data_IF_256093865143
#
_entry.id   IF_256093865143
#
_cell.length_a   1.000
_cell.length_b   1.000
_cell.length_c   1.000
_cell.angle_alpha   90.00
_cell.angle_beta   90.00
_cell.angle_gamma   90.00
#
_symmetry.space_group_name_H-M   'P 1'
#
loop_
_entity.id
_entity.type
_entity.pdbx_description
1 polymer ?
#
# COMPACT_ATOMS: atom_id res chain seq x y z
N UNK A 1 -36.10 -38.17 23.21
CA UNK A 1 -35.47 -36.51 23.42
C UNK A 1 -34.39 -36.27 22.51
N UNK A 2 -34.58 -35.65 21.83
CA UNK A 2 -33.71 -34.80 21.02
C UNK A 2 -32.24 -34.10 21.31
N UNK A 3 -31.15 -33.96 21.17
CA UNK A 3 -30.53 -33.30 21.24
C UNK A 3 -29.56 -33.04 19.88
N UNK A 4 -29.75 -32.24 18.61
CA UNK A 4 -29.07 -32.10 17.43
C UNK A 4 -28.55 -31.40 17.59
N UNK A 5 -27.15 -31.76 17.22
CA UNK A 5 -25.81 -30.99 17.49
C UNK A 5 -25.90 -30.05 15.81
N UNK A 6 -25.58 -28.88 16.16
CA UNK A 6 -25.87 -28.02 14.69
C UNK A 6 -23.92 -28.01 14.59
N UNK A 7 -23.96 -28.93 13.72
CA UNK A 7 -22.37 -27.98 13.03
C UNK A 7 -22.42 -27.01 12.32
N UNK A 8 -21.61 -26.09 12.60
CA UNK A 8 -21.16 -24.43 12.03
C UNK A 8 -19.97 -25.14 10.90
N UNK A 9 -20.71 -25.16 9.63
CA UNK A 9 -20.15 -24.95 8.58
C UNK A 9 -19.13 -23.76 8.75
N UNK A 10 -17.81 -23.75 9.17
CA UNK A 10 -16.95 -22.28 8.95
C UNK A 10 -16.35 -22.40 6.97
N UNK A 11 -17.02 -21.89 6.74
CA UNK A 11 -16.82 -21.70 5.07
C UNK A 11 -14.86 -20.91 5.22
N UNK A 12 -14.19 -21.65 5.82
CA UNK A 12 -12.74 -21.15 5.06
C UNK A 12 -12.41 -21.34 3.51
N UNK A 13 -12.95 -19.96 2.98
CA UNK A 13 -11.97 -19.31 1.47
C UNK A 13 -11.34 -19.34 1.42
N UNK A 14 -10.54 -20.46 1.21
CA UNK A 14 -8.98 -21.02 0.39
C UNK A 14 -9.11 -20.50 -0.62
N UNK A 15 -8.85 -19.04 -0.10
CA UNK A 15 -8.44 -18.40 -2.17
C UNK A 15 -7.24 -19.08 -2.17
N UNK A 16 -6.93 -19.86 -2.88
CA UNK A 16 -5.91 -20.41 -3.88
C UNK A 16 -5.45 -19.72 -4.73
N UNK A 17 -4.12 -18.90 -3.92
CA UNK A 17 -4.26 -18.00 -5.26
C UNK A 17 -2.81 -18.66 -6.20
N UNK A 18 -3.81 -19.56 -6.87
CA UNK A 18 -3.25 -20.11 -8.09
C UNK A 18 -2.17 -19.30 -8.76
N UNK A 19 -0.48 -19.13 -8.38
CA UNK A 19 0.14 -18.74 -8.82
C UNK A 19 0.45 -19.32 -11.27
N UNK A 20 -0.54 -19.76 -11.07
CA UNK A 20 -0.70 -20.74 -12.25
C UNK A 20 -0.48 -19.70 -13.56
N UNK A 21 -0.99 -18.10 -13.51
CA UNK A 21 -1.28 -17.14 -14.54
C UNK A 21 0.52 -16.54 -14.74
N UNK A 22 1.26 -16.82 -14.01
CA UNK A 22 2.45 -15.95 -14.30
C UNK A 22 3.08 -17.27 -14.95
N UNK A 23 2.95 -17.04 -16.12
CA UNK A 23 3.49 -18.36 -17.15
C UNK A 23 5.40 -18.09 -17.25
N UNK A 24 6.05 -17.29 -16.28
CA UNK A 24 7.62 -17.32 -16.70
C UNK A 24 8.03 -17.23 -15.10
N UNK A 25 7.59 -17.18 -13.89
CA UNK A 25 7.87 -17.43 -12.41
C UNK A 25 8.88 -16.36 -12.52
N UNK A 26 8.51 -15.44 -13.09
CA UNK A 26 9.32 -14.55 -12.70
C UNK A 26 9.18 -13.73 -11.05
N UNK A 27 7.69 -13.46 -10.86
CA UNK A 27 7.01 -12.79 -9.36
C UNK A 27 7.61 -13.62 -8.43
N UNK A 28 7.88 -14.74 -8.42
CA UNK A 28 8.52 -16.11 -7.98
C UNK A 28 9.97 -15.84 -7.65
N UNK A 29 10.51 -15.93 -8.96
CA UNK A 29 12.36 -15.02 -8.48
C UNK A 29 12.48 -14.32 -7.97
N UNK A 30 11.96 -13.51 -8.33
CA UNK A 30 12.28 -11.76 -7.88
C UNK A 30 11.65 -11.63 -6.49
N UNK A 31 11.14 -12.38 -5.28
CA UNK A 31 10.59 -12.33 -4.18
C UNK A 31 11.81 -13.28 -3.36
N UNK A 32 11.63 -14.84 -4.01
CA UNK A 32 13.06 -15.87 -3.43
C UNK A 32 14.40 -14.59 -3.66
N UNK A 33 14.58 -13.80 -4.66
CA UNK A 33 15.94 -13.07 -4.56
C UNK A 33 16.08 -12.33 -3.86
N UNK A 34 14.90 -11.41 -3.40
CA UNK A 34 15.01 -10.19 -2.47
C UNK A 34 14.51 -10.90 -0.92
N UNK A 35 14.04 -11.78 -1.05
CA UNK A 35 14.03 -12.30 0.35
C UNK A 35 15.43 -13.22 0.45
N UNK A 36 16.33 -13.74 -0.17
CA UNK A 36 17.24 -14.05 -0.17
C UNK A 36 18.47 -13.11 -0.10
N UNK A 37 18.18 -12.14 -0.44
CA UNK A 37 19.01 -10.66 -0.33
C UNK A 37 18.79 -10.04 1.02
N UNK A 38 17.78 -9.97 1.64
CA UNK A 38 17.08 -9.54 3.16
C UNK A 38 17.47 -10.38 4.30
N UNK A 39 17.45 -11.67 3.79
CA UNK A 39 18.20 -12.65 4.96
C UNK A 39 20.05 -12.38 5.31
N UNK A 40 20.52 -12.03 4.02
CA UNK A 40 22.01 -11.70 4.09
C UNK A 40 22.39 -10.52 4.40
N UNK A 41 21.14 -9.21 4.62
CA UNK A 41 21.45 -8.16 5.31
C UNK A 41 21.81 -7.78 6.73
N UNK A 42 22.53 -6.82 7.20
CA UNK A 42 22.84 -7.15 8.40
C UNK A 42 22.22 -6.03 9.55
N UNK A 43 21.53 -5.24 8.06
CA UNK A 43 20.16 -4.37 8.95
C UNK A 43 18.69 -4.65 8.76
N UNK A 44 18.93 -5.68 8.41
CA UNK A 44 17.11 -6.49 8.26
C UNK A 44 16.89 -7.37 9.47
N UNK A 45 16.07 -6.50 10.35
CA UNK A 45 15.59 -7.42 11.62
C UNK A 45 14.24 -7.87 11.62
N UNK A 46 14.19 -8.79 12.16
CA UNK A 46 12.92 -9.34 12.83
C UNK A 46 12.28 -9.53 14.20
N UNK A 47 11.42 -9.26 14.61
CA UNK A 47 11.10 -10.22 15.81
C UNK A 47 10.18 -11.35 15.37
N UNK A 48 10.60 -12.27 16.24
CA UNK A 48 10.02 -13.87 16.40
C UNK A 48 9.05 -14.13 17.33
N UNK A 49 8.00 -14.18 17.48
CA UNK A 49 7.33 -14.88 17.81
C UNK A 49 7.01 -16.39 18.45
N UNK A 50 7.53 -16.74 19.37
CA UNK A 50 7.69 -18.36 19.54
C UNK A 50 6.52 -19.50 19.77
N UNK A 51 6.25 -20.18 19.39
CA UNK A 51 5.44 -21.34 19.34
C UNK A 51 5.08 -21.24 21.08
N UNK A 52 5.19 -21.32 21.75
CA UNK A 52 5.12 -21.65 23.41
C UNK A 52 4.47 -20.28 24.47
N UNK A 53 4.78 -19.60 23.92
CA UNK A 53 4.16 -18.13 24.23
C UNK A 53 5.05 -17.63 25.40
N UNK A 54 6.64 -18.12 25.40
CA UNK A 54 7.79 -17.98 25.89
C UNK A 54 7.96 -15.87 25.00
N UNK A 55 8.78 -15.27 25.84
CA UNK A 55 9.09 -13.76 25.37
C UNK A 55 9.69 -13.43 23.86
N UNK A 56 9.12 -12.44 23.04
CA UNK A 56 9.56 -12.64 22.02
C UNK A 56 11.04 -11.94 21.57
N UNK A 57 11.75 -11.83 20.90
CA UNK A 57 12.92 -11.70 20.38
C UNK A 57 12.98 -11.29 19.11
N UNK A 58 14.15 -10.38 19.46
CA UNK A 58 14.85 -9.94 17.95
C UNK A 58 15.66 -10.44 17.42
N UNK A 59 15.58 -10.94 16.13
CA UNK A 59 16.61 -12.01 15.23
C UNK A 59 17.06 -11.01 13.82
N UNK A 60 18.36 -10.74 13.79
CA UNK A 60 19.02 -10.92 13.11
C UNK A 60 19.31 -12.47 12.19
N UNK A 61 19.03 -11.87 10.85
CA UNK A 61 19.28 -13.36 9.90
C UNK A 61 20.10 -13.46 9.45
N UNK A 62 21.12 -12.53 9.06
CA UNK A 62 22.71 -12.34 8.30
C UNK A 62 23.56 -13.11 10.06
N UNK A 63 23.05 -13.05 11.30
CA UNK A 63 23.99 -13.62 12.19
C UNK A 63 23.27 -14.79 12.63
N UNK A 64 21.86 -15.17 12.71
CA UNK A 64 21.41 -15.99 13.44
C UNK A 64 21.06 -17.17 12.69
N UNK A 65 22.26 -18.21 12.39
CA UNK A 65 21.92 -19.40 11.51
C UNK A 65 20.66 -19.70 11.96
N UNK A 66 20.34 -20.54 13.40
CA UNK A 66 19.03 -21.07 13.93
C UNK A 66 18.30 -20.68 12.82
N UNK A 67 17.68 -19.25 12.72
CA UNK A 67 16.61 -18.46 12.38
C UNK A 67 16.40 -18.43 11.18
N UNK A 68 17.94 -18.09 10.27
CA UNK A 68 18.13 -18.52 9.37
C UNK A 68 17.71 -19.05 8.13
N UNK A 69 18.18 -20.26 8.61
CA UNK A 69 18.14 -21.99 8.07
C UNK A 69 16.31 -21.98 8.13
N UNK A 70 15.64 -21.52 9.19
CA UNK A 70 14.51 -22.00 9.67
C UNK A 70 13.50 -21.32 8.42
N UNK A 71 13.71 -19.77 8.62
CA UNK A 71 13.17 -19.11 7.49
C UNK A 71 13.70 -19.57 5.77
N UNK A 72 14.75 -19.72 5.56
CA UNK A 72 14.67 -20.91 4.24
C UNK A 72 13.92 -21.77 4.36
N UNK A 73 14.14 -22.70 5.09
CA UNK A 73 13.27 -23.85 5.01
C UNK A 73 11.28 -23.98 4.74
N UNK A 74 11.06 -22.87 5.95
CA UNK A 74 9.77 -22.43 4.91
C UNK A 74 9.71 -21.67 3.96
N UNK A 75 10.43 -20.80 3.37
CA UNK A 75 10.13 -20.53 1.74
C UNK A 75 10.40 -21.51 1.41
N UNK A 76 10.83 -22.59 1.50
CA UNK A 76 11.13 -23.62 0.20
C UNK A 76 10.23 -24.92 0.16
N UNK A 77 9.67 -24.48 1.41
CA UNK A 77 7.91 -25.66 2.01
C UNK A 77 6.75 -24.68 1.88
N UNK A 78 6.86 -23.18 1.30
CA UNK A 78 5.55 -22.68 0.94
C UNK A 78 4.73 -23.03 -0.27
N UNK A 79 3.50 -23.22 -0.28
CA UNK A 79 2.74 -23.44 -1.20
C UNK A 79 2.32 -22.65 -2.21
N UNK A 80 2.75 -21.54 -2.49
CA UNK A 80 1.96 -19.88 -3.20
C UNK A 80 3.32 -18.95 -2.45
N UNK A 81 3.46 -18.38 -2.03
CA UNK A 81 4.06 -16.99 -2.08
C UNK A 81 5.03 -17.46 -1.02
N UNK A 82 6.26 -17.36 -1.78
CA UNK A 82 7.66 -17.65 -0.68
C UNK A 82 8.14 -16.85 0.11
N UNK A 83 7.14 -16.76 0.97
CA UNK A 83 7.45 -15.85 2.28
C UNK A 83 6.89 -15.90 3.43
N UNK A 84 7.41 -15.56 4.04
CA UNK A 84 7.38 -16.36 5.97
C UNK A 84 7.71 -15.10 7.44
N UNK A 85 7.59 -13.90 7.04
CA UNK A 85 6.85 -12.86 8.05
C UNK A 85 6.37 -11.75 7.32
N UNK A 86 5.42 -11.25 8.45
CA UNK A 86 4.60 -10.57 8.50
C UNK A 86 5.17 -8.95 8.48
N UNK A 87 4.95 -7.87 7.61
CA UNK A 87 5.15 -6.61 7.91
C UNK A 87 4.24 -6.28 8.42
N UNK A 88 4.06 -4.84 9.91
CA UNK A 88 3.31 -4.62 10.70
C UNK A 88 3.61 -2.96 10.68
N UNK A 89 2.63 -2.29 10.31
CA UNK A 89 2.40 -0.65 9.82
C UNK A 89 1.76 -0.33 10.92
N UNK A 90 2.54 1.24 11.06
CA UNK A 90 1.75 2.68 11.33
C UNK A 90 1.58 2.19 13.61
N UNK A 91 2.78 2.33 13.63
CA UNK A 91 2.95 1.98 15.13
C UNK A 91 3.09 3.31 16.14
N UNK A 92 3.97 4.80 15.13
CA UNK A 92 4.38 5.48 15.24
C UNK A 92 3.57 6.59 16.40
N UNK A 93 3.80 7.33 17.21
CA UNK A 93 3.68 8.41 17.37
C UNK A 93 4.02 9.64 17.16
N UNK A 94 3.54 10.82 16.09
CA UNK A 94 3.89 12.07 15.74
C UNK A 94 4.04 13.28 16.82
N UNK A 95 3.88 12.82 17.92
CA UNK A 95 4.03 14.24 19.20
C UNK A 95 5.42 14.34 19.07
N UNK A 96 5.93 15.28 18.83
CA UNK A 96 7.40 16.08 18.92
C UNK A 96 7.49 16.48 20.64
N UNK A 97 6.20 16.38 21.59
CA UNK A 97 6.14 17.21 23.06
C UNK A 97 5.98 15.87 23.89
N UNK A 98 5.79 14.90 23.30
CA UNK A 98 5.51 13.71 24.42
C UNK A 98 6.19 12.43 23.81
N UNK A 99 7.20 12.14 23.46
CA UNK A 99 7.84 10.72 23.39
C UNK A 99 7.06 9.43 23.88
N UNK A 100 5.83 8.90 23.86
CA UNK A 100 5.11 7.70 24.48
C UNK A 100 5.76 6.94 24.57
N UNK A 101 6.70 6.74 25.67
CA UNK A 101 7.91 5.65 25.34
C UNK A 101 6.89 4.38 25.91
N UNK A 102 7.36 3.74 25.58
CA UNK A 102 6.73 2.09 26.29
C UNK A 102 7.61 1.69 27.32
N UNK A 103 8.02 2.21 27.92
CA UNK A 103 8.99 1.41 28.88
C UNK A 103 8.80 -0.21 29.00
N UNK A 104 7.49 -0.81 29.51
CA UNK A 104 7.27 -2.32 29.87
C UNK A 104 7.76 -3.00 28.52
N UNK A 105 7.96 -2.76 27.65
CA UNK A 105 8.52 -3.53 26.34
C UNK A 105 9.23 -4.42 26.63
N UNK A 106 10.47 -4.23 27.52
CA UNK A 106 11.47 -5.39 28.08
C UNK A 106 11.04 -6.71 28.70
N UNK A 107 9.72 -6.13 29.29
CA UNK A 107 8.95 -7.41 29.84
C UNK A 107 8.61 -8.75 28.83
N UNK A 108 8.30 -7.98 27.45
CA UNK A 108 7.72 -8.82 26.40
C UNK A 108 8.95 -8.83 25.21
N UNK A 109 9.80 -8.68 25.03
CA UNK A 109 10.78 -8.33 24.13
C UNK A 109 12.03 -8.70 24.84
N UNK A 110 12.79 -9.24 23.85
CA UNK A 110 14.36 -9.60 24.17
C UNK A 110 15.13 -8.78 23.04
N UNK A 111 15.78 -8.25 23.17
CA UNK A 111 16.94 -7.79 21.98
C UNK A 111 17.74 -9.14 21.45
N UNK A 112 18.68 -8.69 20.53
CA UNK A 112 19.73 -9.64 20.22
C UNK A 112 20.40 -10.59 20.73
N UNK A 113 20.65 -9.81 21.83
CA UNK A 113 21.87 -10.55 22.96
C UNK A 113 20.97 -11.26 24.02
N UNK A 114 19.48 -11.14 24.06
CA UNK A 114 18.89 -11.83 24.95
C UNK A 114 18.65 -10.54 25.98
N UNK A 115 19.11 -10.02 25.97
CA UNK A 115 18.55 -8.99 26.81
C UNK A 115 16.97 -8.34 26.96
N UNK A 116 16.48 -7.72 28.36
CA UNK A 116 14.96 -7.05 27.65
C UNK A 116 15.36 -5.76 26.86
N UNK A 117 14.11 -5.85 25.64
CA UNK A 117 14.73 -4.70 24.95
C UNK A 117 14.22 -3.13 25.38
N UNK A 118 14.82 -2.40 24.93
CA UNK A 118 14.95 -0.86 25.28
C UNK A 118 13.51 -0.11 24.90
N UNK A 119 13.47 1.00 25.79
CA UNK A 119 12.51 1.66 25.59
C UNK A 119 11.93 1.92 24.23
N UNK A 120 10.83 1.59 23.43
CA UNK A 120 11.09 2.09 22.20
C UNK A 120 9.40 3.13 21.99
N UNK A 121 9.30 4.26 21.07
CA UNK A 121 8.29 5.23 20.80
C UNK A 121 6.79 4.80 20.58
N UNK A 122 5.77 4.68 20.90
CA UNK A 122 4.88 3.33 20.84
C UNK A 122 3.34 4.49 21.08
N UNK A 123 2.52 4.44 20.30
CA UNK A 123 1.12 5.10 20.85
C UNK A 123 0.66 4.23 21.82
N UNK A 124 0.68 4.55 23.25
CA UNK A 124 -0.26 3.42 24.14
C UNK A 124 -1.51 2.20 23.67
N UNK A 125 -2.00 3.36 23.18
CA UNK A 125 -3.76 2.66 22.65
C UNK A 125 -3.36 1.64 21.64
N UNK A 126 -2.39 1.24 20.95
CA UNK A 126 -1.87 0.56 19.82
C UNK A 126 -1.50 -0.85 20.93
N UNK A 127 -0.81 -0.90 21.95
CA UNK A 127 0.19 -1.66 22.27
C UNK A 127 -0.65 -3.46 22.61
N UNK A 128 -2.01 -2.84 22.91
CA UNK A 128 -2.40 -4.11 23.66
C UNK A 128 -3.25 -5.27 22.03
N UNK A 129 -3.54 -4.55 21.32
CA UNK A 129 -4.03 -4.75 20.24
C UNK A 129 -2.83 -5.26 19.37
N UNK A 130 -1.64 -4.61 19.52
CA UNK A 130 -0.30 -5.31 18.68
C UNK A 130 -0.32 -6.28 19.54
N UNK A 131 0.11 -6.70 21.17
CA UNK A 131 0.15 -7.89 21.89
C UNK A 131 -0.86 -8.87 21.34
N UNK A 132 -2.08 -8.60 21.58
CA UNK A 132 -3.15 -9.44 21.23
C UNK A 132 -2.92 -10.56 19.55
N UNK A 133 -2.52 -9.45 18.67
CA UNK A 133 -1.97 -9.94 17.08
C UNK A 133 -0.88 -10.55 17.18
N UNK A 134 0.15 -10.56 17.96
CA UNK A 134 1.14 -11.75 17.88
C UNK A 134 1.23 -12.65 18.45
N UNK A 135 0.27 -12.61 19.93
CA UNK A 135 0.11 -14.03 20.13
C UNK A 135 -1.17 -14.90 19.79
N UNK A 136 -1.76 -14.58 18.72
CA UNK A 136 -2.82 -15.26 17.45
C UNK A 136 -2.11 -15.58 16.60
N UNK A 137 -0.92 -15.24 16.60
CA UNK A 137 0.09 -15.65 15.34
C UNK A 137 1.44 -16.43 15.95
N UNK A 138 1.37 -17.26 16.67
CA UNK A 138 2.49 -17.88 17.84
C UNK A 138 3.30 -18.80 16.33
N UNK A 139 5.07 -19.06 16.45
CA UNK A 139 5.94 -19.07 15.56
C UNK A 139 5.78 -18.37 14.26
N UNK A 140 5.80 -17.23 14.58
CA UNK A 140 5.98 -16.32 12.89
C UNK A 140 7.33 -15.30 13.22
N UNK A 141 7.33 -14.74 12.28
CA UNK A 141 8.32 -13.72 12.09
C UNK A 141 7.45 -12.38 11.77
N UNK A 142 7.95 -11.05 12.30
CA UNK A 142 7.25 -9.63 12.02
C UNK A 142 8.67 -8.82 11.78
N UNK A 143 8.20 -7.97 10.82
CA UNK A 143 8.81 -6.88 10.77
C UNK A 143 8.21 -6.14 11.23
N UNK A 144 8.28 -4.72 12.11
CA UNK A 144 7.62 -3.95 13.13
C UNK A 144 8.40 -2.93 13.41
N UNK A 145 8.32 -2.19 12.42
CA UNK A 145 9.33 -0.72 12.10
C UNK A 145 9.86 -0.07 13.56
N UNK A 146 8.84 0.18 14.78
CA UNK A 146 9.38 0.82 16.06
C UNK A 146 10.33 -0.23 16.97
N UNK A 147 10.51 -1.88 16.34
CA UNK A 147 11.67 -2.56 16.93
C UNK A 147 12.50 -3.11 16.27
N UNK A 148 11.96 -2.95 14.61
CA UNK A 148 13.30 -3.48 13.88
C UNK A 148 13.72 -2.33 13.16
N UNK A 149 13.33 -1.28 12.58
CA UNK A 149 13.97 0.17 11.90
C UNK A 149 15.20 0.81 13.38
N UNK A 150 16.18 0.79 13.32
CA UNK A 150 17.35 1.71 13.59
C UNK A 150 17.44 2.97 12.92
N UNK A 151 17.77 3.49 13.73
CA UNK A 151 18.63 4.81 13.16
C UNK A 151 19.55 4.62 12.18
N UNK A 152 20.40 2.96 12.12
CA UNK A 152 21.30 3.27 11.22
C UNK A 152 20.49 1.94 9.91
N UNK A 153 19.55 1.89 10.29
CA UNK A 153 18.74 1.05 8.88
C UNK A 153 18.44 1.77 7.89
N UNK A 154 19.32 1.50 6.87
CA UNK A 154 19.35 2.46 5.16
C UNK A 154 17.78 2.41 4.71
N UNK A 155 17.41 3.41 4.70
CA UNK A 155 15.85 3.68 3.61
C UNK A 155 15.83 2.99 2.41
N UNK A 156 17.13 2.72 1.74
CA UNK A 156 17.19 1.37 0.33
C UNK A 156 16.46 0.19 0.90
N UNK A 157 16.66 -0.71 1.83
CA UNK A 157 16.03 -1.36 2.00
C UNK A 157 14.54 -1.54 2.40
N UNK A 158 13.81 -0.92 2.86
CA UNK A 158 12.53 -0.34 3.20
C UNK A 158 11.78 -0.83 2.01
N UNK A 159 11.96 -0.51 0.83
CA UNK A 159 10.73 -1.60 -0.40
C UNK A 159 11.39 -2.68 -0.35
N UNK A 160 12.33 -3.45 -0.42
CA UNK A 160 12.13 -4.68 0.11
C UNK A 160 11.72 -5.25 0.98
N UNK A 161 11.56 -5.29 2.23
CA UNK A 161 11.32 -5.26 3.23
C UNK A 161 9.16 -5.39 3.07
N UNK A 162 8.97 -4.21 2.50
CA UNK A 162 7.67 -4.70 2.13
C UNK A 162 7.30 -5.63 0.89
N UNK A 163 7.84 -5.56 -0.50
CA UNK A 163 7.88 -6.30 -1.28
C UNK A 163 7.58 -7.50 -0.95
N UNK A 164 8.62 -8.05 0.33
CA UNK A 164 8.94 -9.27 0.48
C UNK A 164 8.35 -9.96 1.57
N UNK A 165 7.36 -9.45 1.80
CA UNK A 165 6.50 -9.78 3.42
C UNK A 165 5.33 -10.71 2.79
N UNK A 166 4.78 -11.57 3.53
CA UNK A 166 3.52 -12.54 3.30
C UNK A 166 2.75 -11.71 3.34
N UNK A 167 2.30 -10.56 4.12
CA UNK A 167 0.72 -9.93 4.52
C UNK A 167 1.56 -8.91 5.42
N UNK A 168 1.22 -7.75 5.06
CA UNK A 168 0.60 -6.21 5.88
C UNK A 168 -0.35 -6.05 6.51
N UNK A 169 0.24 -5.75 8.23
CA UNK A 169 -1.41 -5.62 8.72
C UNK A 169 -0.59 -4.06 8.80
N UNK A 170 -1.89 -2.75 8.62
CA UNK A 170 -1.97 -1.91 9.08
C UNK A 170 -2.69 -1.59 10.16
N UNK A 171 -2.58 -1.22 11.18
CA UNK A 171 -3.42 -0.75 12.47
C UNK A 171 -3.47 0.50 12.36
N UNK A 172 -4.54 0.42 11.62
CA UNK A 172 -5.31 2.20 11.45
C UNK A 172 -5.84 2.71 12.33
N UNK A 173 -5.63 3.81 13.06
CA UNK A 173 -6.44 5.31 13.68
C UNK A 173 -7.81 4.97 13.19
N UNK A 174 -8.97 3.83 13.52
CA UNK A 174 -10.30 4.19 13.60
C UNK A 174 -10.99 2.95 14.53
N UNK A 175 -12.54 3.64 14.72
CA UNK A 175 -13.18 3.09 15.84
C UNK A 175 -13.10 2.02 15.35
N UNK A 176 -13.06 0.36 16.09
CA UNK A 176 -13.37 -0.82 15.95
C UNK A 176 -14.48 -1.30 15.74
N UNK A 177 -15.77 -0.47 15.42
CA UNK A 177 -16.94 -0.69 14.62
C UNK A 177 -17.09 -0.69 12.79
N UNK A 178 -15.97 0.39 12.89
CA UNK A 178 -16.23 0.89 11.38
C UNK A 178 -16.19 -0.15 10.44
N UNK A 179 -14.60 -1.04 10.40
CA UNK A 179 -14.38 -2.02 9.54
C UNK A 179 -15.88 -3.08 9.72
N UNK A 180 -16.16 -3.66 10.78
CA UNK A 180 -16.83 -4.34 10.59
C UNK A 180 -18.65 -3.75 9.91
N UNK A 181 -18.93 -2.24 9.84
CA UNK A 181 -19.84 -2.13 8.95
C UNK A 181 -19.39 -1.96 7.75
N UNK A 182 -18.14 -1.10 7.48
CA UNK A 182 -17.71 -1.51 5.79
C UNK A 182 -18.15 -3.30 5.66
N UNK A 183 -17.72 -3.96 6.05
CA UNK A 183 -18.22 -5.43 5.40
C UNK A 183 -19.22 -5.76 6.01
N UNK A 184 -20.43 -5.36 6.74
CA UNK A 184 -21.68 -5.59 6.48
C UNK A 184 -22.37 -5.06 4.86
N UNK A 185 -21.39 -3.69 4.80
CA UNK A 185 -22.17 -3.09 3.47
C UNK A 185 -22.47 -4.15 2.45
N UNK A 186 -23.97 -4.12 1.40
CA UNK A 186 -23.34 -5.00 0.45
C UNK A 186 -22.68 -4.18 -0.48
N UNK A 187 -22.27 -5.77 -1.30
CA UNK A 187 -21.30 -5.38 -2.56
C UNK A 187 -21.54 -4.79 -3.35
N UNK A 188 -21.25 -3.53 -3.77
CA UNK A 188 -21.98 -2.62 -4.81
C UNK A 188 -22.08 -3.39 -6.39
N UNK A 189 -20.52 -4.10 -6.28
CA UNK A 189 -20.34 -4.63 -7.55
C UNK A 189 -21.25 -5.84 -8.55
N UNK A 190 -21.96 -6.65 -7.86
CA UNK A 190 -22.81 -7.69 -7.94
C UNK A 190 -23.37 -7.18 -8.84
N UNK A 191 -23.87 -6.23 -8.26
CA UNK A 191 -25.69 -5.06 -9.29
C UNK A 191 -25.40 -4.75 -10.81
N UNK A 192 -23.77 -4.21 -10.63
CA UNK A 192 -23.23 -3.72 -12.40
C UNK A 192 -23.32 -4.71 -13.03
N UNK A 193 -22.30 -5.90 -12.68
CA UNK A 193 -22.57 -7.21 -13.71
C UNK A 193 -23.34 -8.00 -13.72
N UNK A 194 -24.65 -7.98 -13.08
CA UNK A 194 -25.90 -8.63 -13.75
C UNK A 194 -26.80 -7.85 -14.54
N UNK A 195 -26.36 -6.61 -14.83
CA UNK A 195 -26.96 -5.82 -15.58
C UNK A 195 -26.96 -5.44 -16.86
N UNK A 196 -25.60 -6.03 -17.07
CA UNK A 196 -25.24 -5.85 -18.56
C UNK A 196 -25.98 -6.16 -19.93
N UNK A 197 -27.06 -6.60 -19.66
CA UNK A 197 -28.31 -6.71 -19.98
C UNK A 197 -29.03 -5.41 -20.12
N UNK A 198 -29.25 -4.70 -20.87
CA UNK A 198 -30.03 -3.39 -21.12
C UNK A 198 -31.23 -3.31 -19.98
N UNK A 199 -31.46 -2.57 -18.88
CA UNK A 199 -32.32 -2.39 -17.89
C UNK A 199 -33.62 -1.78 -18.85
N UNK A 200 -34.62 -3.18 -19.28
CA UNK A 200 -36.23 -3.21 -20.03
C UNK A 200 -36.96 -2.31 -19.24
N UNK A 201 -37.24 -1.84 -18.02
CA UNK A 201 -38.02 -1.29 -17.00
C UNK A 201 -37.14 -0.33 -16.38
N UNK A 202 -37.95 1.21 -16.61
CA UNK A 202 -38.01 2.55 -15.59
C UNK A 202 -37.66 2.48 -14.52
N UNK A 203 -38.89 1.22 -14.00
CA UNK A 203 -39.05 1.17 -12.67
C UNK A 203 -37.62 0.60 -11.76
N UNK A 204 -37.19 -0.40 -12.46
CA UNK A 204 -36.25 -0.93 -11.94
C UNK A 204 -34.68 0.05 -11.70
N UNK A 205 -34.54 1.24 -13.12
CA UNK A 205 -33.89 2.15 -13.10
C UNK A 205 -33.80 2.87 -11.85
N UNK A 206 -34.73 3.35 -11.33
CA UNK A 206 -35.55 4.25 -10.17
C UNK A 206 -35.07 3.56 -8.91
N UNK A 207 -35.41 2.22 -8.48
CA UNK A 207 -35.36 1.96 -7.16
C UNK A 207 -33.63 1.02 -7.23
N UNK A 208 -33.10 0.76 -8.35
CA UNK A 208 -31.30 0.86 -8.80
C UNK A 208 -31.12 2.40 -8.10
N UNK A 209 -31.45 3.76 -8.72
CA UNK A 209 -31.17 4.88 -8.41
C UNK A 209 -31.40 4.90 -6.76
N UNK A 210 -32.46 4.83 -6.10
CA UNK A 210 -32.10 5.38 -4.76
C UNK A 210 -31.80 4.59 -3.65
N UNK A 211 -31.50 3.18 -4.27
CA UNK A 211 -31.10 2.19 -3.15
C UNK A 211 -29.71 2.45 -3.46
N UNK A 212 -28.99 2.82 -4.75
CA UNK A 212 -27.85 3.75 -4.61
C UNK A 212 -27.60 5.12 -4.22
N UNK A 213 -28.53 5.65 -4.44
CA UNK A 213 -28.17 6.96 -3.65
C UNK A 213 -28.03 7.21 -2.27
N UNK A 214 -28.92 6.20 -1.33
CA UNK A 214 -28.80 6.54 0.26
C UNK A 214 -27.81 4.95 0.79
N UNK A 215 -27.64 3.99 0.40
CA UNK A 215 -26.87 3.36 0.71
C UNK A 215 -24.98 3.68 -0.01
N UNK A 216 -25.26 4.39 -0.98
CA UNK A 216 -23.69 4.80 -1.54
C UNK A 216 -23.52 6.11 -0.77
N UNK A 217 -24.35 6.90 -0.19
CA UNK A 217 -24.13 8.47 0.36
C UNK A 217 -23.45 7.43 2.00
N UNK A 218 -24.11 6.93 2.85
CA UNK A 218 -23.76 5.76 3.74
C UNK A 218 -22.35 4.62 3.40
N UNK A 219 -22.06 4.26 2.24
CA UNK A 219 -20.68 3.98 2.10
C UNK A 219 -19.56 5.24 1.95
N UNK A 220 -19.91 6.14 0.96
CA UNK A 220 -18.92 7.40 0.98
C UNK A 220 -18.44 7.64 2.52
N UNK A 221 -19.53 7.61 3.41
CA UNK A 221 -19.54 8.29 4.79
C UNK A 221 -18.58 7.44 5.71
N UNK A 222 -18.78 5.83 5.38
CA UNK A 222 -17.73 5.31 6.08
C UNK A 222 -16.65 5.42 5.33
N UNK A 223 -16.24 4.95 4.03
CA UNK A 223 -15.28 5.35 3.37
C UNK A 223 -14.30 6.78 3.61
N UNK A 224 -14.83 7.69 3.93
CA UNK A 224 -14.86 9.28 4.28
C UNK A 224 -13.65 9.12 5.50
N UNK A 225 -14.88 8.45 6.38
CA UNK A 225 -14.01 8.38 7.88
C UNK A 225 -13.02 7.17 7.91
N UNK A 226 -12.35 6.27 7.44
CA UNK A 226 -12.38 5.53 7.10
C UNK A 226 -10.35 6.05 6.67
N UNK A 227 -10.36 6.96 5.63
CA UNK A 227 -9.38 7.81 4.80
C UNK A 227 -9.19 8.24 5.35
N UNK A 228 -9.98 9.40 7.08
CA UNK A 228 -9.58 10.25 7.35
C UNK A 228 -8.15 9.61 8.72
N UNK A 229 -8.07 8.66 8.70
CA UNK A 229 -7.38 7.80 9.68
C UNK A 229 -6.10 8.47 9.15
N UNK A 230 -5.05 9.08 10.42
CA UNK A 230 -3.17 9.13 10.25
C UNK A 230 -2.32 7.81 9.45
N UNK A 231 -2.95 6.74 9.03
CA UNK A 231 -2.05 5.92 8.38
C UNK A 231 -2.11 6.23 7.21
N UNK A 232 -3.56 6.81 6.39
CA UNK A 232 -3.06 7.40 4.77
C UNK A 232 -2.52 8.26 4.78
N UNK A 233 -2.23 9.59 6.04
CA UNK A 233 -1.27 10.83 5.93
C UNK A 233 0.11 10.35 5.78
N UNK A 234 0.78 9.06 6.08
CA UNK A 234 2.20 8.48 6.27
C UNK A 234 2.46 8.88 4.52
N UNK A 235 4.14 9.01 4.65
CA UNK A 235 4.55 8.89 3.00
C UNK A 235 4.90 7.62 2.91
N UNK A 236 5.55 6.83 4.22
CA UNK A 236 5.49 5.07 3.67
C UNK A 236 4.12 4.40 3.40
N UNK A 237 2.83 4.83 3.38
CA UNK A 237 1.41 4.40 3.41
C UNK A 237 1.64 3.68 1.94
N UNK A 238 2.22 4.10 0.91
CA UNK A 238 2.20 3.67 -0.42
C UNK A 238 3.00 2.49 -0.74
N UNK A 239 4.55 2.75 0.09
CA UNK A 239 5.20 1.08 -0.14
C UNK A 239 4.68 -0.10 0.72
N UNK A 240 3.73 0.28 1.78
CA UNK A 240 2.93 -0.31 2.73
C UNK A 240 1.84 -1.07 2.28
N UNK A 241 1.18 -0.65 1.26
CA UNK A 241 -0.27 -0.75 1.03
C UNK A 241 0.50 -1.22 -0.42
N UNK A 242 1.07 -1.18 -2.03
CA UNK A 242 1.21 -1.45 -3.03
C UNK A 242 2.42 -2.78 -2.97
N UNK A 243 3.25 -2.70 -2.21
CA UNK A 243 4.88 -3.93 -2.36
C UNK A 243 4.48 -4.82 -2.04
N UNK A 244 3.45 -5.25 -0.64
CA UNK A 244 3.23 -6.12 -0.12
C UNK A 244 2.97 -7.52 -1.20
N UNK A 245 3.68 -8.66 -1.57
CA UNK A 245 2.86 -9.66 -2.15
C UNK A 245 1.52 -10.23 -1.78
N UNK A 246 1.62 -10.86 -0.54
CA UNK A 246 0.59 -10.92 0.09
C UNK A 246 -0.32 -9.86 0.01
N UNK A 247 -1.65 -9.72 1.04
CA UNK A 247 -2.57 -8.90 1.67
C UNK A 247 -1.89 -7.90 2.52
N UNK A 248 -3.13 -6.57 1.93
CA UNK A 248 -2.38 -5.98 2.94
C UNK A 248 -4.03 -5.71 3.73
N UNK A 249 -3.74 -6.23 4.92
CA UNK A 249 -5.08 -6.06 5.93
C UNK A 249 -4.70 -4.65 7.25
N UNK A 250 -6.02 -4.06 6.94
CA UNK A 250 -6.33 -3.02 7.99
C UNK A 250 -7.10 -3.53 9.18
N UNK A 251 -6.50 -3.27 10.26
CA UNK A 251 -7.32 -3.56 11.65
C UNK A 251 -7.44 -2.18 12.23
N UNK A 252 -8.36 -1.90 13.32
CA UNK A 252 -8.38 -0.82 14.07
C UNK A 252 -7.64 -1.11 15.19
N UNK A 253 -6.74 0.09 15.28
CA UNK A 253 -5.80 -0.38 16.75
C UNK A 253 -5.88 0.02 17.59
N UNK A 254 -7.37 0.45 18.05
CA UNK A 254 -8.05 -0.15 19.61
C UNK A 254 -8.72 -1.53 19.92
N UNK A 255 -8.71 -2.40 18.64
CA UNK A 255 -9.35 -3.97 18.62
C UNK A 255 -8.92 -4.66 18.97
N UNK A 256 -9.26 -5.14 20.61
CA UNK A 256 -8.76 -6.19 21.49
C UNK A 256 -9.11 -7.29 21.78
N UNK A 257 -10.65 -7.49 20.59
CA UNK A 257 -11.69 -8.65 20.69
C UNK A 257 -11.19 -9.93 20.39
N UNK A 258 -9.95 -10.07 20.13
CA UNK A 258 -8.95 -11.00 19.54
C UNK A 258 -9.80 -12.35 18.38
N UNK A 259 -10.33 -11.14 17.70
CA UNK A 259 -11.60 -11.39 16.37
C UNK A 259 -10.90 -10.69 15.40
N UNK A 260 -9.61 -11.09 15.38
CA UNK A 260 -8.46 -10.85 14.19
C UNK A 260 -9.31 -11.21 12.66
N UNK A 261 -9.70 -11.97 12.82
CA UNK A 261 -10.50 -12.73 11.67
C UNK A 261 -12.02 -11.97 10.98
N UNK A 262 -12.74 -11.61 11.77
CA UNK A 262 -14.48 -10.93 11.56
C UNK A 262 -14.00 -9.33 11.08
N UNK A 263 -12.99 -9.03 12.07
CA UNK A 263 -13.06 -7.50 12.43
C UNK A 263 -11.56 -6.90 11.94
N UNK A 264 -11.49 -7.35 10.59
CA UNK A 264 -10.04 -6.48 9.29
C UNK A 264 -11.03 -6.85 8.08
N UNK A 265 -10.29 -5.74 7.61
CA UNK A 265 -10.43 -5.52 5.81
C UNK A 265 -9.15 -5.72 5.18
N UNK A 266 -9.29 -6.86 3.91
CA UNK A 266 -7.89 -6.35 3.26
C UNK A 266 -8.35 -4.91 2.46
N UNK A 267 -7.24 -4.58 1.70
CA UNK A 267 -7.33 -3.21 0.28
C UNK A 267 -8.31 -3.75 -0.36
N UNK A 268 -7.66 -5.09 -1.11
CA UNK A 268 -8.07 -5.95 -2.32
C UNK A 268 -9.38 -6.11 -1.72
N UNK A 269 -10.35 -6.38 -0.79
CA UNK A 269 -11.53 -6.80 -0.53
C UNK A 269 -12.25 -4.85 -0.69
N UNK A 270 -11.77 -3.65 -0.32
CA UNK A 270 -11.70 -2.51 -0.04
C UNK A 270 -12.07 -2.40 -1.60
N UNK A 271 -10.97 -2.62 -2.22
CA UNK A 271 -11.41 -2.30 -4.15
C UNK A 271 -11.97 -3.38 -4.42
N UNK A 272 -12.49 -4.39 -4.34
CA UNK A 272 -13.17 -5.28 -4.97
C UNK A 272 -14.77 -5.11 -4.75
N UNK A 273 -15.42 -4.59 -3.52
CA UNK A 273 -16.27 -4.55 -3.13
C UNK A 273 -17.01 -3.21 -3.10
N UNK A 274 -15.79 -1.83 -3.30
CA UNK A 274 -16.54 -0.95 -3.84
C UNK A 274 -15.66 -0.09 -5.15
N UNK A 275 -15.05 -0.74 -6.35
CA UNK A 275 -14.55 -0.54 -7.17
C UNK A 275 -14.89 0.96 -7.93
N UNK A 276 -16.54 1.40 -8.12
CA UNK A 276 -16.50 2.24 -8.23
C UNK A 276 -16.52 3.55 -7.32
N UNK A 277 -16.61 3.42 -5.81
CA UNK A 277 -16.43 4.38 -5.08
C UNK A 277 -14.84 4.17 -4.75
N UNK A 278 -14.13 3.44 -4.74
CA UNK A 278 -13.15 2.80 -4.64
C UNK A 278 -11.88 3.12 -5.15
N UNK A 279 -12.27 3.51 -6.13
CA UNK A 279 -11.64 4.52 -7.69
C UNK A 279 -12.19 5.80 -7.56
N UNK A 280 -13.36 6.23 -7.03
CA UNK A 280 -13.31 7.68 -6.41
C UNK A 280 -12.67 7.90 -5.85
N UNK A 281 -12.17 7.19 -4.80
CA UNK A 281 -11.65 7.41 -3.32
C UNK A 281 -10.55 7.60 -4.15
N UNK A 282 -9.60 6.76 -4.31
CA UNK A 282 -8.72 6.39 -4.90
C UNK A 282 -7.78 7.73 -5.69
N UNK A 283 -9.07 8.11 -6.79
CA UNK A 283 -8.54 9.60 -7.36
C UNK A 283 -8.95 10.53 -6.15
N UNK A 284 -9.53 10.74 -5.28
CA UNK A 284 -9.28 11.17 -4.27
C UNK A 284 -8.41 11.42 -3.03
N UNK A 285 -7.83 9.95 -2.77
CA UNK A 285 -6.97 9.78 -1.86
C UNK A 285 -5.08 9.89 -2.86
N UNK A 286 -5.41 9.53 -3.97
CA UNK A 286 -4.30 10.08 -4.57
C UNK A 286 -4.03 11.80 -4.95
N UNK A 287 -4.94 12.35 -5.39
CA UNK A 287 -5.60 13.81 -6.02
C UNK A 287 -6.54 14.57 -4.76
N UNK A 288 -7.22 14.14 -4.74
CA UNK A 288 -8.11 15.05 -3.87
C UNK A 288 -7.66 15.28 -2.68
N UNK A 289 -6.15 16.23 -2.75
CA UNK A 289 -6.32 17.56 -1.78
C UNK A 289 -7.26 17.90 -3.69
N UNK A 290 -8.10 18.44 -3.56
CA UNK A 290 -9.55 19.35 -3.95
C UNK A 290 -8.43 20.43 -4.19
N UNK A 291 -7.86 20.64 -5.56
CA UNK A 291 -7.25 22.06 -6.03
C UNK A 291 -6.22 22.57 -5.40
N UNK A 292 -6.14 21.56 -4.14
CA UNK A 292 -5.69 22.49 -2.63
C UNK A 292 -4.56 21.17 -2.04
N UNK A 293 -4.16 20.45 -2.56
CA UNK A 293 -3.39 19.25 -2.47
C UNK A 293 -3.19 19.21 -0.77
N UNK A 294 -3.84 19.04 -0.48
CA UNK A 294 -3.89 18.30 1.20
C UNK A 294 -3.21 17.41 1.80
N UNK A 295 -2.42 16.57 1.40
CA UNK A 295 -1.46 15.61 1.66
C UNK A 295 -1.04 15.95 2.89
N UNK A 296 -1.28 16.29 3.98
CA UNK A 296 -0.41 16.62 5.26
C UNK A 296 0.83 16.00 5.55
N UNK A 297 1.24 15.06 5.28
CA UNK A 297 2.25 13.84 4.91
C UNK A 297 3.45 14.83 5.02
N UNK A 298 4.37 15.05 6.31
CA UNK A 298 5.67 15.46 6.20
C UNK A 298 6.56 14.94 6.70
N UNK A 299 7.70 15.24 6.22
CA UNK A 299 9.16 14.65 6.58
C UNK A 299 9.89 15.35 7.57
N UNK A 300 10.86 14.66 8.04
CA UNK A 300 12.03 15.95 8.93
C UNK A 300 13.03 16.24 8.08
N UNK A 301 13.37 15.42 7.45
CA UNK A 301 14.29 15.35 6.88
C UNK A 301 13.65 15.23 5.18
N UNK A 302 13.99 16.39 4.12
CA UNK A 302 13.35 16.77 3.21
C UNK A 302 14.13 15.26 2.01
N UNK A 303 14.84 14.89 2.46
CA UNK A 303 15.34 13.51 1.75
C UNK A 303 14.06 11.88 1.51
N UNK A 304 13.86 12.31 2.66
CA UNK A 304 12.92 11.17 3.17
C UNK A 304 11.53 11.15 2.23
N UNK A 305 11.32 12.70 1.61
CA UNK A 305 9.65 12.53 0.63
C UNK A 305 10.44 11.82 -0.75
N UNK A 306 11.80 11.74 -1.22
CA UNK A 306 11.69 10.92 -2.13
C UNK A 306 11.89 9.42 -1.52
N UNK A 307 12.78 9.09 -0.75
CA UNK A 307 12.75 7.52 0.15
C UNK A 307 11.47 6.85 0.16
N UNK A 308 10.53 7.83 0.36
CA UNK A 308 9.35 6.93 0.53
C UNK A 308 8.64 6.95 -0.77
N UNK A 309 8.90 7.36 -1.89
CA UNK A 309 8.19 6.75 -3.20
C UNK A 309 9.07 6.23 -3.73
N UNK A 310 10.74 5.83 -3.45
CA UNK A 310 11.29 4.52 -4.41
C UNK A 310 11.43 3.54 -4.05
N UNK A 311 10.66 3.30 -2.82
CA UNK A 311 9.94 1.77 -2.63
C UNK A 311 9.12 1.01 -4.00
N UNK A 312 8.47 2.37 -3.91
CA UNK A 312 7.45 2.11 -5.15
C UNK A 312 8.03 1.54 -6.53
N UNK A 313 9.32 2.27 -6.93
CA UNK A 313 9.49 2.14 -8.21
C UNK A 313 10.70 0.88 -8.01
N UNK A 314 10.74 0.68 -6.47
CA UNK A 314 12.00 -0.62 -6.49
C UNK A 314 13.35 -0.09 -6.94
N UNK A 315 13.06 1.60 -6.61
CA UNK A 315 14.66 2.11 -6.74
C UNK A 315 15.73 2.00 -6.11
N UNK A 316 17.24 0.93 -6.57
CA UNK A 316 18.04 1.67 -5.77
C UNK A 316 19.18 2.55 -5.56
N UNK A 317 18.34 3.48 -5.17
CA UNK A 317 19.67 5.28 -5.00
C UNK A 317 19.84 4.80 -2.90
N UNK A 318 20.66 5.38 -2.95
CA UNK A 318 21.46 4.94 -2.15
C UNK A 318 21.50 6.31 -1.18
N UNK A 319 21.26 6.36 0.40
CA UNK A 319 20.96 7.54 1.03
C UNK A 319 21.66 8.69 0.65
N UNK A 320 21.49 9.80 0.23
CA UNK A 320 22.35 11.13 -0.11
C UNK A 320 22.28 12.15 1.07
N UNK A 321 23.02 13.03 1.43
CA UNK A 321 23.07 14.06 2.52
C UNK A 321 22.00 15.53 1.62
N UNK A 322 22.09 15.54 0.75
CA UNK A 322 21.68 16.74 0.10
C UNK A 322 20.61 16.17 -1.17
N UNK A 323 19.23 16.80 0.05
CA UNK A 323 18.16 16.18 -1.01
C UNK A 323 17.99 17.01 -2.96
N UNK A 324 18.68 17.90 -2.86
CA UNK A 324 18.66 18.26 -4.38
C UNK A 324 19.36 17.77 -5.16
N UNK A 325 20.20 16.80 -4.88
CA UNK A 325 21.01 16.08 -4.93
C UNK A 325 20.13 14.38 -5.36
N UNK A 326 19.80 14.09 -4.31
CA UNK A 326 18.92 12.86 -4.25
C UNK A 326 17.84 12.74 -5.57
N UNK A 327 17.09 14.21 -5.13
CA UNK A 327 15.81 14.49 -6.49
C UNK A 327 16.42 14.72 -7.77
N UNK A 328 17.31 14.66 -8.05
CA UNK A 328 17.57 14.89 -9.37
C UNK A 328 18.25 13.21 -9.67
N UNK A 329 18.63 12.97 -9.29
CA UNK A 329 19.32 11.02 -9.13
C UNK A 329 17.74 10.41 -9.12
N UNK A 330 16.80 10.78 -8.35
CA UNK A 330 15.25 10.47 -8.71
C UNK A 330 14.54 10.30 -9.89
N UNK A 331 14.71 11.85 -10.77
CA UNK A 331 14.10 11.80 -11.68
C UNK A 331 15.49 11.11 -12.88
N UNK A 332 16.11 11.04 -13.08
CA UNK A 332 17.00 10.23 -13.62
C UNK A 332 16.36 8.87 -13.97
N UNK A 333 16.25 8.38 -12.64
CA UNK A 333 16.44 6.76 -12.56
C UNK A 333 14.62 6.68 -12.91
N UNK A 334 14.22 7.28 -12.92
CA UNK A 334 12.45 7.31 -13.56
C UNK A 334 12.12 7.74 -14.49
N UNK A 335 13.06 8.82 -15.46
CA UNK A 335 12.89 8.84 -17.02
C UNK A 335 13.17 7.84 -17.21
N UNK A 336 14.38 6.97 -17.06
CA UNK A 336 15.07 5.75 -17.49
C UNK A 336 14.27 4.38 -17.15
N UNK A 337 13.48 4.39 -15.98
CA UNK A 337 12.23 3.52 -15.85
C UNK A 337 11.13 3.58 -17.07
N UNK A 338 10.58 5.09 -17.55
CA UNK A 338 9.58 4.69 -18.26
C UNK A 338 9.88 4.88 -19.60
N UNK A 339 11.21 4.74 -20.14
CA UNK A 339 11.89 4.43 -21.32
C UNK A 339 11.72 2.74 -21.20
N UNK A 340 12.22 2.38 -20.44
CA UNK A 340 12.47 0.93 -20.55
C UNK A 340 11.42 0.59 -20.06
N UNK A 341 10.20 0.89 -19.62
CA UNK A 341 8.74 0.08 -19.53
C UNK A 341 7.92 0.61 -20.65
N UNK A 342 8.57 1.44 -22.01
CA UNK A 342 7.90 1.67 -22.71
C UNK A 342 6.54 2.87 -23.22
N UNK A 343 6.62 3.26 -21.40
CA UNK A 343 5.63 4.76 -20.92
C UNK A 343 5.99 5.95 -21.99
N UNK A 344 7.13 5.85 -21.98
CA UNK A 344 8.01 7.48 -22.52
C UNK A 344 7.44 7.13 -24.08
N UNK A 345 6.58 8.29 -24.48
CA UNK A 345 5.97 8.02 -25.76
C UNK A 345 4.70 7.76 -26.46
N UNK A 346 4.44 6.65 -25.80
CA UNK A 346 2.67 6.40 -25.66
C UNK A 346 2.00 7.09 -25.68
N UNK A 347 0.84 7.11 -26.57
CA UNK A 347 -0.14 8.28 -26.56
C UNK A 347 -1.11 7.70 -25.69
N UNK A 348 -1.55 8.65 -24.45
CA UNK A 348 -2.29 8.36 -24.00
C UNK A 348 -3.26 8.87 -24.34
N UNK A 349 -4.66 8.23 -24.42
CA UNK A 349 -6.24 8.61 -24.62
C UNK A 349 -6.01 9.24 -26.26
N UNK A 350 -7.07 9.87 -26.60
CA UNK A 350 -7.97 10.31 -28.02
C UNK A 350 -7.59 11.60 -28.28
N UNK A 351 -6.53 12.24 -26.85
CA UNK A 351 -6.37 13.96 -26.86
C UNK A 351 -4.77 13.81 -27.26
N UNK A 352 -3.81 12.66 -27.73
CA UNK A 352 -2.92 12.92 -28.44
C UNK A 352 -1.75 13.37 -27.66
N UNK A 353 -1.91 13.15 -26.36
CA UNK A 353 -0.49 13.77 -25.20
C UNK A 353 0.45 12.56 -25.39
N UNK A 354 1.60 12.80 -25.48
CA UNK A 354 2.77 12.14 -24.87
C UNK A 354 3.56 12.04 -23.83
N UNK A 355 3.64 11.31 -22.84
CA UNK A 355 5.29 11.61 -21.89
C UNK A 355 6.38 11.72 -23.22
N UNK A 356 7.28 12.57 -22.68
CA UNK A 356 8.41 12.83 -23.46
C UNK A 356 9.50 12.77 -22.50
N UNK A 357 9.61 12.82 -21.61
CA UNK A 357 10.39 13.22 -20.36
C UNK A 357 10.15 14.37 -19.32
N UNK A 358 11.30 14.51 -18.75
CA UNK A 358 10.85 15.58 -17.51
C UNK A 358 11.75 16.57 -18.26
N UNK A 359 11.32 18.02 -17.85
CA UNK A 359 11.81 19.16 -18.77
C UNK A 359 12.30 19.53 -17.56
N UNK A 360 14.27 20.45 -17.99
CA UNK A 360 15.08 20.99 -17.49
C UNK A 360 14.42 21.68 -15.76
N UNK A 361 13.71 22.38 -15.81
CA UNK A 361 12.85 22.94 -14.41
C UNK A 361 12.77 22.46 -13.76
N UNK A 362 12.33 21.00 -13.68
CA UNK A 362 12.13 19.63 -12.87
C UNK A 362 13.36 19.30 -11.95
N UNK A 363 14.91 19.27 -13.01
CA UNK A 363 15.59 19.20 -12.16
C UNK A 363 16.77 20.30 -11.16
N UNK A 364 16.12 21.37 -11.41
CA UNK A 364 16.21 22.56 -10.46
C UNK A 364 15.16 22.99 -9.19
N UNK A 365 14.15 21.73 -9.01
CA UNK A 365 13.33 22.03 -7.74
C UNK A 365 14.06 21.73 -6.21
N UNK A 366 13.93 22.80 -5.67
CA UNK A 366 14.62 22.60 -4.24
C UNK A 366 13.68 21.67 -3.30
N UNK A 367 14.33 20.80 -2.96
CA UNK A 367 13.52 19.88 -2.20
C UNK A 367 13.25 20.29 -0.38
N UNK A 368 14.13 21.30 -0.18
CA UNK A 368 14.14 21.69 0.63
C UNK A 368 12.56 23.07 1.16
N UNK A 369 12.23 23.18 0.15
CA UNK A 369 11.51 24.21 0.01
C UNK A 369 9.84 23.41 0.44
N UNK A 370 10.02 22.16 0.15
CA UNK A 370 8.71 21.18 0.43
C UNK A 370 8.27 21.14 1.83
N UNK A 371 7.34 21.14 2.29
CA UNK A 371 6.23 21.57 3.36
C UNK A 371 5.85 20.08 4.05
N UNK A 372 5.29 19.67 2.88
CA UNK A 372 4.57 18.06 2.34
C UNK A 372 4.72 17.68 1.43
N UNK A 373 4.49 16.04 1.28
CA UNK A 373 4.21 15.54 0.12
C UNK A 373 3.55 15.91 -1.22
N UNK A 374 3.17 16.95 -0.84
CA UNK A 374 1.49 17.33 -2.07
C UNK A 374 2.63 18.78 -2.52
N UNK A 375 3.45 18.86 -1.91
CA UNK A 375 4.52 19.80 -2.21
C UNK A 375 5.23 19.42 -3.67
N UNK A 376 6.01 17.89 -3.55
CA UNK A 376 6.48 17.27 -3.88
C UNK A 376 5.80 16.62 -5.12
N UNK A 377 4.96 16.24 -4.88
CA UNK A 377 3.75 15.47 -5.71
C UNK A 377 3.75 16.80 -7.20
N UNK A 378 3.36 17.72 -6.59
CA UNK A 378 2.99 19.15 -7.35
C UNK A 378 4.17 19.00 -8.10
N UNK A 379 5.65 19.24 -7.78
CA UNK A 379 6.70 19.62 -8.61
C UNK A 379 6.53 18.38 -9.38
N UNK A 380 6.42 17.05 -9.29
CA UNK A 380 6.56 15.59 -10.32
C UNK A 380 5.42 16.30 -11.27
N UNK A 381 4.45 16.69 -11.20
CA UNK A 381 3.31 16.82 -12.08
C UNK A 381 3.82 18.10 -12.64
N UNK A 382 4.38 19.29 -12.44
CA UNK A 382 4.81 20.31 -12.84
C UNK A 382 6.06 19.78 -13.82
N UNK A 383 6.84 18.83 -13.68
CA UNK A 383 7.77 18.34 -14.05
C UNK A 383 7.51 17.43 -15.36
N UNK A 384 6.43 16.89 -15.06
CA UNK A 384 6.37 15.75 -16.23
C UNK A 384 5.12 16.52 -17.67
N UNK A 385 4.75 17.73 -17.38
CA UNK A 385 3.67 18.68 -18.43
C UNK A 385 4.48 19.03 -19.03
N UNK A 386 5.69 18.87 -19.59
CA UNK A 386 6.46 19.60 -20.95
C UNK A 386 5.55 18.75 -22.10
N UNK A 387 4.42 18.99 -22.42
CA UNK A 387 3.73 19.07 -23.57
C UNK A 387 4.61 19.24 -24.51
N UNK A 388 5.09 18.74 -26.12
CA UNK A 388 5.24 18.97 -27.24
C UNK A 388 4.23 19.97 -27.60
N UNK A 389 4.13 21.34 -27.79
CA UNK A 389 3.47 22.31 -28.14
C UNK A 389 3.28 22.34 -29.79
N UNK A 390 2.89 21.25 -30.66
CA UNK A 390 2.44 21.30 -32.31
C UNK A 390 0.74 21.51 -31.60
N UNK A 391 0.80 23.63 -31.87
CA UNK A 391 -0.39 23.96 -32.36
C UNK A 391 -1.37 23.45 -31.89
N UNK A 392 -2.10 23.94 -30.55
CA UNK A 392 -3.26 24.21 -30.21
C UNK A 392 -3.54 25.59 -29.30
N UNK A 393 -3.69 26.93 -29.96
CA UNK A 393 -3.39 27.88 -29.73
C UNK A 393 -4.38 28.57 -29.08
N UNK A 394 -5.71 27.64 -28.84
CA UNK A 394 -6.88 28.29 -29.04
C UNK A 394 -7.82 28.00 -28.00
N UNK A 395 -7.26 26.77 -26.79
CA UNK A 395 -8.20 26.87 -25.73
C UNK A 395 -7.80 27.20 -24.58
N UNK A 396 -8.30 28.06 -24.20
CA UNK A 396 -8.39 29.02 -22.81
C UNK A 396 -8.83 28.14 -21.81
N UNK A 397 -9.82 27.24 -21.50
CA UNK A 397 -9.72 26.55 -20.54
C UNK A 397 -9.89 25.01 -20.32
N UNK A 398 -8.67 24.31 -21.10
CA UNK A 398 -8.17 23.36 -21.18
C UNK A 398 -6.98 22.72 -20.07
N UNK A 399 -6.22 23.69 -19.46
CA UNK A 399 -5.19 23.75 -19.01
C UNK A 399 -5.46 22.59 -17.42
N UNK A 400 -6.49 22.88 -17.15
CA UNK A 400 -6.96 22.13 -15.90
C UNK A 400 -7.30 20.52 -16.08
N UNK A 401 -8.04 20.31 -17.62
CA UNK A 401 -8.87 19.17 -18.29
C UNK A 401 -7.09 18.53 -18.33
N UNK A 402 -6.51 18.53 -19.12
CA UNK A 402 -5.18 18.21 -19.99
C UNK A 402 -4.41 17.89 -18.48
N UNK A 403 -4.34 18.90 -17.39
CA UNK A 403 -3.40 18.33 -16.33
C UNK A 403 -3.90 16.88 -15.48
N UNK A 404 -5.40 17.36 -15.62
CA UNK A 404 -5.68 16.02 -15.04
C UNK A 404 -5.48 14.72 -15.72
N UNK A 405 -6.12 15.05 -16.73
CA UNK A 405 -5.90 13.59 -17.79
C UNK A 405 -4.34 13.54 -17.87
N UNK A 406 -3.41 14.50 -18.24
CA UNK A 406 -1.98 13.90 -17.66
C UNK A 406 -1.47 13.08 -16.57
N UNK A 407 -2.40 14.17 -15.22
CA UNK A 407 -2.20 13.10 -14.04
C UNK A 407 -2.88 12.00 -13.92
N UNK A 408 -4.13 11.60 -13.98
CA UNK A 408 -4.62 10.26 -14.18
C UNK A 408 -3.71 9.09 -15.23
N UNK A 409 -3.69 9.79 -16.49
CA UNK A 409 -2.47 9.34 -17.01
C UNK A 409 -0.99 8.38 -16.50
N UNK A 410 -0.28 9.41 -15.72
CA UNK A 410 0.60 9.10 -15.39
C UNK A 410 0.49 8.06 -13.98
N UNK A 411 -0.86 7.99 -12.85
CA UNK A 411 -0.90 7.38 -12.47
C UNK A 411 -1.43 6.16 -13.01
N UNK A 412 -2.30 6.07 -13.61
CA UNK A 412 -2.45 4.72 -14.00
C UNK A 412 -1.19 4.23 -14.91
N UNK A 413 -0.45 5.02 -15.86
CA UNK A 413 0.76 4.02 -16.40
C UNK A 413 1.46 3.29 -14.78
N UNK A 414 1.91 4.74 -14.08
CA UNK A 414 2.49 4.04 -12.54
C UNK A 414 1.77 3.36 -11.89
N UNK A 415 0.05 2.94 -11.96
CA UNK A 415 -0.16 1.86 -10.80
C UNK A 415 -0.47 0.45 -11.93
N UNK A 416 -1.00 0.85 -13.34
CA UNK A 416 -0.73 -0.18 -14.58
C UNK A 416 0.55 -1.09 -14.35
N UNK A 417 1.80 -0.35 -14.17
CA UNK A 417 2.90 -1.36 -14.16
C UNK A 417 3.35 -1.58 -12.62
N UNK A 418 2.15 -1.58 -11.95
CA UNK A 418 2.75 -2.13 -10.41
C UNK A 418 2.26 -3.64 -10.31
N UNK A 419 2.76 -5.08 -10.19
CA UNK A 419 2.21 -6.16 -10.65
C UNK A 419 1.02 -6.89 -10.14
N UNK A 420 0.45 -5.93 -9.08
CA UNK A 420 -0.96 -6.54 -8.01
C UNK A 420 -1.84 -5.47 -9.15
N UNK A 421 -2.03 -4.75 -9.86
CA UNK A 421 -2.73 -3.82 -10.37
C UNK A 421 -3.55 -4.62 -11.17
N UNK A 422 -2.59 -5.25 -12.47
CA UNK A 422 -2.71 -6.04 -13.76
C UNK A 422 -4.07 -7.08 -13.48
N UNK A 423 -4.45 -8.07 -12.31
CA UNK A 423 -5.06 -8.99 -12.26
C UNK A 423 -6.74 -8.47 -11.91
N UNK A 424 -6.81 -7.00 -11.95
CA UNK A 424 -7.92 -6.61 -11.78
C UNK A 424 -8.45 -5.61 -12.72
N UNK A 425 -7.66 -5.23 -13.43
CA UNK A 425 -7.52 -3.77 -14.25
C UNK A 425 -7.60 -4.27 -15.90
N UNK A 426 -8.49 -5.21 -16.34
CA UNK A 426 -8.50 -5.43 -17.98
C UNK A 426 -9.54 -4.17 -17.99
N UNK A 427 -9.47 -3.17 -18.91
CA UNK A 427 -9.81 -1.80 -18.73
C UNK A 427 -10.17 -2.51 -20.55
N UNK A 428 -11.34 -3.27 -20.69
CA UNK A 428 -11.80 -3.74 -22.18
C UNK A 428 -12.30 -1.85 -23.25
N UNK A 429 -10.99 -1.55 -23.65
CA UNK A 429 -11.17 -0.67 -24.51
C UNK A 429 -12.31 -1.33 -25.73
N UNK A 430 -13.06 -0.92 -25.73
CA UNK A 430 -14.50 -1.37 -26.49
C UNK A 430 -13.91 -0.63 -27.93
N UNK A 431 -13.41 -1.77 -28.80
CA UNK A 431 -13.06 -1.04 -29.88
C UNK A 431 -14.79 -0.65 -31.14
N UNK A 432 -14.78 0.57 -30.68
CA UNK A 432 -16.44 0.50 -31.61
C UNK A 432 -15.94 1.42 -32.96
N UNK A 433 -15.48 0.79 -33.51
CA UNK A 433 -15.44 0.78 -34.95
C UNK A 433 -15.00 -0.41 -35.89
N UNK A 434 -15.86 -0.99 -36.26
CA UNK A 434 -16.66 -1.45 -37.52
C UNK A 434 -17.73 -2.25 -37.50
N UNK A 435 -18.76 -1.02 -37.98
CA UNK A 435 -19.72 -1.50 -39.24
C UNK A 435 -20.50 -0.54 -40.06
N UNK A 436 -19.63 -0.13 -41.08
CA UNK A 436 -20.01 0.48 -42.24
C UNK A 436 -19.89 -0.83 -43.31
N UNK A 437 -20.35 -1.75 -44.41
CA UNK A 437 -20.61 -2.13 -44.86
C UNK A 437 -22.29 -2.86 -45.25
#
# INVERSE_FOLDING_TARGET
MSRTTTDRNIDSHNSDVSLEDDESNVRERFLEEGLRALLADKHFLLLYVPANGFKMRLVRPSSDLYHRKRMVKRMEEARGIPSFYYALSHLWGLANDNQQLWHDIGNYVEDEEGKPAAPVSMRPEKRDTLLALLRDRPDTYWWIDVLCARTDTPLVIMGDIYACCLECIAMIDCDPGLIPQLRAMPCMTKGLSSTAGKPSNENNLLAYMQLYDDKYTQLIELLSILMQSQWWKRVWTWQEMVLPFGDVRLVAETDTTNRFATNTITVDDLVDRFQVAAFRIMEIGIFLGDDNSDSQRRCYDPVDYVYGVLGIFQFKIPRMTDPNAVWRRFLIELDHYMETTGIKNESFGGAGGRITGFCDHAYHVDLRKAKKMADVYRYLLEASTCYSHRRIKDLDYSTTRLSIAATSTFVIAMTGCLPRIDHHVYLGTMDISREAG
#
